data_IF_830628274736
#
_entry.id   IF_830628274736
#
_cell.length_a   1.000
_cell.length_b   1.000
_cell.length_c   1.000
_cell.angle_alpha   90.00
_cell.angle_beta   90.00
_cell.angle_gamma   90.00
#
_symmetry.space_group_name_H-M   'P 1'
#
loop_
_entity.id
_entity.type
_entity.pdbx_description
1 polymer ?
#
# COMPACT_ATOMS: atom_id res chain seq x y z
N UNK A 1 -1.18 21.18 -19.85
CA UNK A 1 -1.78 20.52 -18.93
C UNK A 1 -3.28 21.38 -18.76
N UNK A 2 -4.42 20.52 -18.97
CA UNK A 2 -5.66 21.65 -19.00
C UNK A 2 -5.95 21.56 -17.43
N UNK A 3 -6.60 22.71 -16.66
CA UNK A 3 -7.09 23.01 -15.68
C UNK A 3 -8.02 22.45 -14.97
N UNK A 4 -8.26 21.98 -14.22
CA UNK A 4 -9.33 21.07 -13.16
C UNK A 4 -10.26 22.75 -12.96
N UNK A 5 -11.53 22.25 -13.39
CA UNK A 5 -12.63 22.62 -13.30
C UNK A 5 -12.79 22.03 -11.62
N UNK A 6 -13.53 23.58 -10.70
CA UNK A 6 -14.18 23.07 -9.23
C UNK A 6 -14.70 21.36 -9.75
N UNK A 7 -14.02 20.20 -9.32
CA UNK A 7 -14.35 19.27 -9.77
C UNK A 7 -14.07 18.14 -8.73
N UNK A 8 -14.87 16.98 -8.42
CA UNK A 8 -15.13 16.20 -7.46
C UNK A 8 -13.69 15.40 -7.60
N UNK A 9 -12.72 15.23 -6.57
CA UNK A 9 -11.12 14.63 -6.63
C UNK A 9 -11.19 13.26 -6.40
N UNK A 10 -10.93 12.32 -6.47
CA UNK A 10 -11.69 11.31 -6.85
C UNK A 10 -9.86 10.58 -6.25
N UNK A 11 -9.41 9.67 -5.44
CA UNK A 11 -8.68 8.99 -4.55
C UNK A 11 -8.99 7.61 -4.29
N UNK A 12 -8.55 6.38 -4.51
CA UNK A 12 -8.49 5.21 -4.02
C UNK A 12 -7.30 4.64 -3.23
N UNK A 13 -7.51 3.89 -2.80
CA UNK A 13 -6.17 3.24 -1.57
C UNK A 13 -6.49 1.88 -1.69
N UNK A 14 -4.92 1.38 -1.53
CA UNK A 14 -4.73 -0.30 -1.70
C UNK A 14 -3.48 -0.63 -1.17
N UNK A 15 -3.01 -1.82 -1.18
CA UNK A 15 -1.86 -2.29 -0.25
C UNK A 15 -0.69 -2.81 -1.31
N UNK A 16 0.17 -2.17 -0.94
CA UNK A 16 1.57 -2.05 -2.23
C UNK A 16 2.74 -2.98 -1.18
N UNK A 17 2.49 -3.51 -0.03
CA UNK A 17 3.67 -4.28 0.58
C UNK A 17 4.16 -6.12 -0.11
N UNK A 18 4.75 -6.21 0.10
CA UNK A 18 5.40 -7.45 -0.49
C UNK A 18 4.45 -9.10 0.18
N UNK A 19 3.43 -9.41 -0.66
CA UNK A 19 2.98 -10.63 -0.45
C UNK A 19 1.45 -10.08 0.15
N UNK A 20 0.95 -8.75 -0.17
CA UNK A 20 -0.37 -8.02 -0.06
C UNK A 20 -0.96 -8.48 -1.40
N UNK A 21 -2.55 -8.69 -1.23
CA UNK A 21 -3.02 -8.67 -2.29
C UNK A 21 -3.22 -7.50 -2.87
N UNK A 22 -2.83 -7.44 -4.39
CA UNK A 22 -2.28 -6.50 -5.19
C UNK A 22 -3.75 -6.19 -6.00
N UNK A 23 -4.75 -7.25 -6.27
CA UNK A 23 -5.80 -7.21 -7.12
C UNK A 23 -6.47 -6.41 -7.10
N UNK A 24 -7.12 -5.96 -5.54
CA UNK A 24 -8.12 -4.98 -5.46
C UNK A 24 -7.70 -3.60 -6.07
N UNK A 25 -6.33 -3.07 -5.72
CA UNK A 25 -5.51 -2.05 -6.14
C UNK A 25 -5.21 -1.45 -7.97
N UNK A 26 -5.29 -2.71 -8.28
CA UNK A 26 -5.60 -2.93 -9.95
C UNK A 26 -7.19 -2.81 -10.26
N UNK A 27 -8.15 -3.46 -9.50
CA UNK A 27 -9.46 -2.98 -10.12
C UNK A 27 -9.71 -1.68 -9.97
N UNK A 28 -9.03 -1.09 -9.17
CA UNK A 28 -9.29 0.35 -8.86
C UNK A 28 -9.20 1.21 -9.73
N UNK A 29 -7.71 0.91 -10.23
CA UNK A 29 -7.11 1.59 -11.12
C UNK A 29 -7.59 1.46 -12.46
N UNK A 30 -8.08 0.32 -12.81
CA UNK A 30 -8.64 0.14 -13.94
C UNK A 30 -10.33 0.60 -14.17
N UNK A 31 -11.00 0.55 -13.19
CA UNK A 31 -12.34 0.93 -13.18
C UNK A 31 -12.93 1.96 -11.94
N UNK A 32 -12.07 2.18 -10.93
CA UNK A 32 -12.13 3.28 -10.32
C UNK A 32 -12.44 4.51 -10.86
N UNK A 33 -11.84 5.34 -12.33
CA UNK A 33 -12.04 6.42 -12.22
C UNK A 33 -11.06 7.48 -11.75
N UNK A 34 -10.27 7.03 -10.88
CA UNK A 34 -9.40 7.65 -10.08
C UNK A 34 -8.64 8.90 -10.72
N UNK A 35 -8.24 9.69 -10.16
CA UNK A 35 -7.42 10.75 -10.03
C UNK A 35 -5.73 10.31 -9.37
N UNK A 36 -5.70 9.80 -8.69
CA UNK A 36 -5.12 9.34 -7.50
C UNK A 36 -5.43 7.99 -6.84
N UNK A 37 -4.02 7.13 -7.01
CA UNK A 37 -4.20 6.02 -5.89
C UNK A 37 -3.06 6.06 -5.37
N UNK A 38 -3.39 5.56 -3.75
CA UNK A 38 -2.31 5.69 -2.73
C UNK A 38 -2.04 3.82 -2.53
N UNK A 39 -0.67 3.68 -2.72
CA UNK A 39 -0.77 2.51 -1.82
C UNK A 39 0.40 2.70 -0.51
N UNK A 40 -0.63 1.76 0.46
CA UNK A 40 -0.27 1.79 1.88
C UNK A 40 1.08 0.34 1.54
N UNK A 41 2.15 0.87 2.66
CA UNK A 41 3.54 0.01 2.74
C UNK A 41 3.02 -0.29 4.30
N UNK A 42 2.27 -0.89 4.82
CA UNK A 42 2.42 -1.54 6.86
C UNK A 42 3.37 -2.36 6.80
N UNK A 43 4.44 -1.89 7.22
CA UNK A 43 5.98 -1.86 7.73
C UNK A 43 5.82 -2.91 9.05
N UNK A 44 4.55 -3.31 9.79
CA UNK A 44 4.44 -4.40 10.92
C UNK A 44 4.87 -5.60 10.19
N UNK A 45 4.35 -6.16 9.73
CA UNK A 45 5.17 -7.44 8.98
C UNK A 45 6.41 -7.51 9.31
N UNK A 46 7.20 -6.74 8.62
CA UNK A 46 8.54 -7.05 8.06
C UNK A 46 9.39 -6.61 9.94
N UNK A 47 8.93 -5.66 11.07
CA UNK A 47 8.83 -5.39 12.11
C UNK A 47 8.45 -6.74 13.11
N UNK A 48 7.38 -7.20 12.93
CA UNK A 48 6.69 -8.53 13.62
C UNK A 48 7.91 -9.53 12.84
N UNK A 49 8.33 -9.94 11.65
CA UNK A 49 9.41 -11.12 11.48
C UNK A 49 10.74 -10.49 11.88
N UNK A 50 11.23 -9.30 12.14
CA UNK A 50 12.61 -8.83 12.48
C UNK A 50 12.44 -9.09 14.30
N UNK A 51 10.83 -8.72 14.54
CA UNK A 51 11.51 -9.24 16.13
C UNK A 51 11.01 -10.80 16.91
N UNK A 52 10.57 -11.61 15.85
CA UNK A 52 10.63 -12.57 16.11
C UNK A 52 11.59 -13.52 15.70
N UNK A 53 12.48 -13.31 14.89
CA UNK A 53 14.30 -13.79 14.57
C UNK A 53 14.87 -13.26 15.69
N UNK A 54 14.63 -11.56 16.02
CA UNK A 54 15.01 -11.53 17.07
C UNK A 54 15.22 -12.26 18.79
N UNK A 55 14.19 -12.90 18.70
CA UNK A 55 13.51 -14.05 19.77
C UNK A 55 14.27 -15.55 19.74
N UNK A 56 14.39 -15.45 18.66
CA UNK A 56 14.72 -16.86 18.34
C UNK A 56 16.36 -16.80 18.34
N UNK A 57 17.38 -15.89 17.86
CA UNK A 57 18.08 -15.66 17.60
C UNK A 57 18.64 -14.54 18.47
N UNK A 58 18.89 -14.54 19.69
CA UNK A 58 19.30 -12.93 20.06
C UNK A 58 20.77 -12.47 20.01
N UNK A 59 21.48 -13.42 19.62
CA UNK A 59 22.82 -12.99 19.97
C UNK A 59 22.96 -12.28 17.93
N UNK A 60 22.38 -12.58 17.15
CA UNK A 60 22.47 -11.79 15.74
C UNK A 60 21.64 -10.48 15.92
N UNK A 61 20.96 -9.76 16.35
CA UNK A 61 21.00 -7.73 16.21
C UNK A 61 20.68 -7.55 15.65
#
# INVERSE_FOLDING_TARGET
MPRQKNGVVRIGSGAGFAGDRLEPAVILAERGGLQYLGLECLAERTIALAQLRKLKEPAEG
#
